data_IF_633382938052
#
_entry.id   IF_633382938052
#
_cell.length_a   1.000
_cell.length_b   1.000
_cell.length_c   1.000
_cell.angle_alpha   90.00
_cell.angle_beta   90.00
_cell.angle_gamma   90.00
#
_symmetry.space_group_name_H-M   'P 1'
#
loop_
_entity.id
_entity.type
_entity.pdbx_description
1 polymer ?
#
# COMPACT_ATOMS: atom_id res chain seq x y z
N UNK A 1 -5.38 -10.84 -8.06
CA UNK A 1 -6.02 -12.16 -7.91
C UNK A 1 -5.61 -12.44 -9.17
N UNK A 2 -5.37 -13.64 -9.73
CA UNK A 2 -5.28 -14.47 -10.11
C UNK A 2 -6.16 -15.69 -10.96
N UNK A 3 -6.59 -15.83 -12.23
CA UNK A 3 -7.87 -16.59 -11.76
C UNK A 3 -8.70 -16.52 -11.04
N UNK A 4 -9.17 -15.65 -10.29
CA UNK A 4 -9.88 -15.85 -9.14
C UNK A 4 -9.51 -16.32 -8.16
N UNK A 5 -8.34 -16.63 -7.54
CA UNK A 5 -7.73 -17.04 -6.35
C UNK A 5 -6.53 -16.10 -6.14
N UNK A 6 -7.16 -15.41 -4.17
CA UNK A 6 -6.62 -14.64 -3.93
C UNK A 6 -4.53 -15.06 -3.60
N UNK A 7 -3.97 -14.73 -4.00
CA UNK A 7 -2.50 -14.88 -4.21
C UNK A 7 -2.12 -14.20 -2.38
N UNK A 8 -1.54 -15.44 -1.81
CA UNK A 8 -1.23 -15.07 -0.59
C UNK A 8 0.49 -14.52 -0.60
N UNK A 9 1.29 -13.42 -0.41
CA UNK A 9 1.88 -13.41 -1.18
C UNK A 9 3.22 -13.49 -0.62
N UNK A 10 3.48 -14.15 1.14
CA UNK A 10 4.34 -14.60 1.83
C UNK A 10 5.01 -16.00 1.07
N UNK A 11 3.33 -16.91 1.46
CA UNK A 11 4.06 -18.32 0.74
C UNK A 11 4.44 -18.48 -0.42
N UNK A 12 3.76 -17.49 -1.21
CA UNK A 12 4.11 -17.56 -2.86
C UNK A 12 5.50 -17.05 -3.42
N UNK A 13 6.02 -16.19 -2.65
CA UNK A 13 8.04 -15.65 -2.26
C UNK A 13 8.47 -17.34 -2.39
N UNK A 14 8.40 -17.84 -1.29
CA UNK A 14 8.76 -18.80 -0.43
C UNK A 14 8.79 -19.91 -1.32
N UNK A 15 7.07 -20.38 -2.10
CA UNK A 15 7.21 -21.55 -2.86
C UNK A 15 8.50 -21.43 -4.60
N UNK A 16 8.30 -19.68 -4.62
CA UNK A 16 9.01 -19.32 -5.96
C UNK A 16 10.40 -19.63 -5.56
N UNK A 17 10.99 -18.91 -4.46
CA UNK A 17 12.90 -19.40 -4.01
C UNK A 17 12.79 -21.31 -4.16
N UNK A 18 11.91 -21.78 -3.38
CA UNK A 18 11.95 -23.37 -3.31
C UNK A 18 11.74 -23.81 -4.93
N UNK A 19 11.30 -23.12 -5.77
CA UNK A 19 11.50 -23.45 -7.20
C UNK A 19 12.82 -23.32 -8.02
N UNK A 20 13.16 -22.16 -7.27
CA UNK A 20 14.35 -21.76 -7.88
C UNK A 20 14.07 -20.58 -9.36
N UNK A 21 12.82 -20.45 -9.11
CA UNK A 21 12.28 -19.12 -9.52
C UNK A 21 12.78 -17.27 -9.25
N UNK A 22 12.88 -16.49 -9.74
CA UNK A 22 13.40 -15.38 -9.27
C UNK A 22 12.56 -14.39 -10.04
N UNK A 23 11.69 -14.72 -10.87
CA UNK A 23 11.00 -13.55 -11.61
C UNK A 23 9.98 -13.55 -10.70
N UNK A 24 9.72 -12.41 -9.84
CA UNK A 24 8.75 -11.78 -9.14
C UNK A 24 7.69 -10.58 -9.76
N UNK A 25 8.19 -10.15 -10.95
CA UNK A 25 7.25 -9.41 -11.82
C UNK A 25 5.73 -9.61 -11.53
N UNK A 26 5.13 -11.08 -11.47
CA UNK A 26 3.60 -10.78 -11.56
C UNK A 26 3.58 -11.22 -9.94
N UNK A 27 4.43 -10.74 -8.47
CA UNK A 27 3.56 -10.59 -7.95
C UNK A 27 3.34 -9.15 -7.29
N UNK A 28 2.63 -8.54 -7.95
CA UNK A 28 2.17 -7.00 -8.03
C UNK A 28 0.32 -6.84 -7.79
N UNK A 29 0.38 -6.08 -7.70
CA UNK A 29 -0.94 -5.74 -8.33
C UNK A 29 -1.31 -4.29 -9.46
N UNK A 30 -1.69 -4.09 -10.56
CA UNK A 30 -1.49 -3.11 -10.66
C UNK A 30 -2.73 -1.87 -9.72
N UNK A 31 -2.19 -0.54 -9.95
CA UNK A 31 -2.98 0.50 -9.63
C UNK A 31 -4.68 -0.06 -8.86
N UNK A 32 -4.95 -0.21 -10.90
CA UNK A 32 -6.67 -0.63 -10.97
C UNK A 32 -7.37 -1.56 -9.67
N UNK A 33 -6.06 -2.79 -9.70
CA UNK A 33 -6.61 -4.04 -8.63
C UNK A 33 -6.43 -3.53 -7.48
N UNK A 34 -5.65 -2.68 -7.15
CA UNK A 34 -5.59 -2.39 -5.66
C UNK A 34 -6.55 -1.79 -5.12
N UNK A 35 -6.91 -0.39 -6.32
CA UNK A 35 -8.20 0.46 -5.97
C UNK A 35 -9.73 -0.28 -6.07
N UNK A 36 -9.58 -1.63 -7.11
CA UNK A 36 -10.87 -2.62 -6.81
C UNK A 36 -10.76 -3.55 -5.86
N UNK A 37 -10.02 -3.74 -5.15
CA UNK A 37 -9.96 -4.64 -3.81
C UNK A 37 -10.32 -3.48 -2.95
N UNK A 38 -9.51 -2.28 -2.31
CA UNK A 38 -10.05 -1.16 -1.49
C UNK A 38 -11.46 -0.50 -1.99
N UNK A 39 -12.00 -0.75 -3.12
CA UNK A 39 -12.94 0.44 -3.59
C UNK A 39 -14.06 0.56 -2.49
N UNK A 40 -14.72 -0.21 -1.91
CA UNK A 40 -15.79 0.15 -0.52
C UNK A 40 -15.18 1.54 0.28
N UNK A 41 -13.75 0.89 0.92
CA UNK A 41 -13.65 1.48 1.83
C UNK A 41 -12.97 2.95 1.70
N UNK A 42 -11.87 2.93 0.38
CA UNK A 42 -11.66 3.83 -0.52
C UNK A 42 -12.52 5.22 -0.92
N UNK A 43 -13.41 4.64 -1.65
CA UNK A 43 -14.11 5.31 -2.12
C UNK A 43 -15.47 6.29 -1.08
N UNK A 44 -15.58 5.25 0.01
CA UNK A 44 -16.21 5.86 1.72
C UNK A 44 -15.53 6.88 2.04
N UNK A 45 -14.77 6.32 2.37
CA UNK A 45 -13.44 7.06 3.16
C UNK A 45 -13.33 8.43 2.57
N UNK A 46 -12.94 8.49 1.21
CA UNK A 46 -12.49 9.83 0.26
C UNK A 46 -13.50 10.45 0.60
N UNK A 47 -14.63 10.37 0.06
CA UNK A 47 -15.87 11.14 -0.15
C UNK A 47 -16.46 11.84 1.40
N UNK A 48 -15.96 11.19 2.53
CA UNK A 48 -15.99 12.22 4.17
C UNK A 48 -15.17 13.17 4.08
N UNK A 49 -14.06 12.84 3.39
CA UNK A 49 -12.60 13.61 3.69
C UNK A 49 -12.86 14.91 2.82
N UNK A 50 -13.54 14.45 1.52
CA UNK A 50 -13.45 15.82 0.09
C UNK A 50 -14.83 16.15 1.10
N UNK A 51 -16.38 15.99 1.89
CA UNK A 51 -17.36 16.75 2.29
C UNK A 51 -16.57 16.96 3.84
N UNK A 52 -15.80 17.00 4.20
CA UNK A 52 -14.93 17.68 5.61
C UNK A 52 -13.63 17.62 5.52
N UNK A 53 -13.95 19.43 5.85
CA UNK A 53 -12.21 19.89 5.09
C UNK A 53 -11.45 19.46 6.59
N UNK A 54 -12.07 19.10 8.19
CA UNK A 54 -10.92 18.06 8.86
C UNK A 54 -10.56 17.32 8.71
N UNK A 55 -11.14 16.02 8.13
CA UNK A 55 -10.53 15.55 8.05
C UNK A 55 -9.77 14.87 6.74
N UNK A 56 -8.12 14.23 7.31
CA UNK A 56 -7.01 14.18 6.24
C UNK A 56 -7.57 12.87 5.85
N UNK A 57 -7.41 12.31 4.33
CA UNK A 57 -7.67 10.91 3.78
C UNK A 57 -6.50 10.51 3.59
N UNK A 58 -5.88 9.44 3.94
CA UNK A 58 -4.71 8.74 3.41
C UNK A 58 -4.62 8.10 3.03
N UNK A 59 -4.17 7.84 1.19
CA UNK A 59 -4.52 6.60 0.56
C UNK A 59 -3.34 6.11 0.89
N UNK A 60 -3.13 4.65 1.69
CA UNK A 60 -2.28 4.00 2.77
C UNK A 60 -1.72 2.84 1.51
N UNK A 61 -2.87 2.46 0.49
CA UNK A 61 -2.26 1.30 -0.69
C UNK A 61 -1.17 2.10 -1.55
N UNK A 62 -1.40 3.51 -2.00
CA UNK A 62 -0.86 4.43 -3.05
C UNK A 62 0.45 4.60 -2.72
N UNK A 63 0.77 4.32 -1.31
CA UNK A 63 2.59 4.15 -0.69
C UNK A 63 3.12 3.14 -1.25
N UNK A 64 2.46 1.80 -1.45
CA UNK A 64 3.39 0.89 -1.42
C UNK A 64 3.24 0.44 -3.40
N UNK A 65 3.02 1.33 -3.83
CA UNK A 65 3.35 1.88 -5.18
C UNK A 65 4.27 2.16 -5.52
N UNK A 66 5.06 1.68 -6.83
CA UNK A 66 6.60 2.15 -7.51
C UNK A 66 6.36 3.33 -7.64
N UNK A 67 7.16 4.49 -7.76
CA UNK A 67 7.13 6.17 -8.65
C UNK A 67 7.44 5.27 -9.99
N UNK A 68 6.28 6.13 -10.71
CA UNK A 68 6.40 6.42 -12.77
C UNK A 68 5.86 4.68 -12.85
N UNK A 69 5.58 3.76 -11.87
CA UNK A 69 5.03 2.87 -12.80
C UNK A 69 3.51 2.29 -12.07
N UNK A 70 2.46 1.90 -12.96
CA UNK A 70 1.38 1.35 -12.53
C UNK A 70 1.36 0.29 -11.79
N UNK A 71 2.38 -0.15 -11.02
CA UNK A 71 2.41 -1.64 -9.76
C UNK A 71 2.77 -1.36 -8.53
N UNK A 72 1.91 -1.76 -7.47
CA UNK A 72 2.14 -2.40 -6.46
C UNK A 72 2.82 -3.80 -6.16
N UNK A 73 4.05 -3.71 -5.84
CA UNK A 73 4.30 -4.78 -5.54
C UNK A 73 4.03 -5.13 -4.10
N UNK A 74 3.74 -6.62 -3.71
CA UNK A 74 3.40 -7.18 -2.34
C UNK A 74 4.83 -7.16 -1.30
N UNK A 75 6.18 -6.80 -2.15
CA UNK A 75 7.23 -7.29 -1.44
C UNK A 75 8.37 -6.13 -1.70
N UNK A 76 9.49 -5.82 -1.04
CA UNK A 76 10.08 -4.69 -0.99
C UNK A 76 11.12 -5.32 -2.31
N UNK A 77 10.83 -4.70 -3.35
CA UNK A 77 11.94 -4.36 -4.39
C UNK A 77 13.35 -4.87 -4.06
N UNK A 78 13.71 -4.19 -3.48
CA UNK A 78 15.50 -4.58 -2.86
C UNK A 78 15.77 -5.44 -2.31
N UNK A 79 15.22 -6.10 -1.13
CA UNK A 79 15.32 -7.13 -0.24
C UNK A 79 14.33 -8.58 -0.52
N UNK A 80 13.89 -8.24 -1.10
CA UNK A 80 12.47 -9.16 -1.08
C UNK A 80 11.43 -9.87 -0.28
N UNK A 81 11.55 -9.16 1.00
CA UNK A 81 10.60 -9.68 1.90
C UNK A 81 9.21 -8.82 1.63
N UNK A 82 8.32 -9.80 2.30
CA UNK A 82 7.20 -8.95 1.77
C UNK A 82 6.45 -7.82 2.39
N UNK A 83 5.76 -7.50 2.03
CA UNK A 83 5.45 -6.18 3.27
C UNK A 83 4.08 -6.35 3.47
N UNK A 84 3.33 -8.11 3.62
CA UNK A 84 2.38 -8.65 4.36
C UNK A 84 2.43 -9.86 5.22
N UNK A 85 2.02 -10.18 6.04
CA UNK A 85 2.59 -11.49 7.11
C UNK A 85 1.50 -12.52 6.42
N UNK A 86 0.46 -12.00 6.00
CA UNK A 86 -0.86 -12.69 5.94
C UNK A 86 -1.74 -12.22 4.55
N UNK A 87 -2.96 -13.24 3.98
CA UNK A 87 -3.74 -12.93 2.53
C UNK A 87 -5.11 -11.60 3.74
N UNK A 88 -5.03 -11.64 4.63
CA UNK A 88 -5.48 -10.34 5.02
C UNK A 88 -5.43 -8.96 5.28
N UNK A 89 -4.44 -8.64 4.77
CA UNK A 89 -3.39 -7.43 5.21
C UNK A 89 -2.41 -6.86 6.47
N UNK A 90 -2.71 -7.57 7.25
CA UNK A 90 -1.02 -7.67 7.98
C UNK A 90 -0.28 -7.02 7.76
N UNK A 91 0.33 -6.08 7.84
CA UNK A 91 1.76 -5.46 7.33
C UNK A 91 3.28 -6.10 8.30
N UNK A 92 4.39 -6.46 7.72
CA UNK A 92 5.64 -6.58 8.45
C UNK A 92 5.81 -5.41 8.79
N UNK A 93 7.43 -5.78 9.31
CA UNK A 93 8.09 -5.04 9.42
C UNK A 93 8.23 -3.68 8.23
N UNK A 94 8.65 -4.67 7.25
CA UNK A 94 9.30 -3.77 5.95
C UNK A 94 8.08 -2.69 5.86
N UNK A 95 6.87 -3.57 5.68
CA UNK A 95 5.52 -2.90 4.96
C UNK A 95 5.25 -1.51 5.97
N UNK A 96 5.31 -1.59 7.45
CA UNK A 96 5.41 -0.33 8.16
C UNK A 96 6.61 0.43 7.85
N UNK A 97 7.61 -0.25 7.84
CA UNK A 97 8.59 1.08 7.18
C UNK A 97 7.97 1.70 5.91
N UNK A 98 7.86 0.77 4.72
CA UNK A 98 7.44 1.56 3.82
C UNK A 98 6.07 2.95 3.16
N UNK A 99 5.61 2.48 4.43
CA UNK A 99 4.79 3.84 4.92
C UNK A 99 5.10 4.89 5.84
N UNK A 100 6.33 4.87 6.11
CA UNK A 100 7.07 5.77 7.05
C UNK A 100 6.87 7.09 6.48
N UNK A 101 7.68 7.38 5.19
CA UNK A 101 7.85 8.44 4.72
C UNK A 101 6.59 9.39 4.46
N UNK A 102 5.28 8.67 4.14
CA UNK A 102 4.02 9.20 3.56
C UNK A 102 3.24 9.62 4.66
N UNK A 103 2.96 8.96 5.79
CA UNK A 103 2.86 9.74 7.16
C UNK A 103 3.75 10.57 7.87
N UNK A 104 4.71 10.68 7.34
CA UNK A 104 5.83 11.96 7.97
C UNK A 104 5.31 12.76 7.16
N UNK A 105 5.28 12.75 5.71
CA UNK A 105 4.57 13.90 5.07
C UNK A 105 3.29 14.11 5.74
N UNK A 106 2.16 13.95 5.54
CA UNK A 106 0.64 14.06 6.07
C UNK A 106 1.12 14.61 7.68
N UNK A 107 1.89 14.35 8.44
CA UNK A 107 2.24 14.57 9.98
C UNK A 107 2.52 16.35 10.18
N UNK A 108 3.81 16.45 9.00
CA UNK A 108 4.57 17.95 8.53
C UNK A 108 3.20 18.26 7.89
N UNK A 109 2.58 18.27 7.28
CA UNK A 109 1.81 19.23 6.69
C UNK A 109 0.46 19.72 7.69
N UNK A 110 0.10 18.77 8.15
CA UNK A 110 -0.82 18.92 9.47
C UNK A 110 -0.57 20.12 10.46
N UNK A 111 1.04 19.52 10.84
CA UNK A 111 1.55 20.86 11.48
C UNK A 111 1.65 22.22 11.19
N UNK A 112 2.03 22.56 9.84
CA UNK A 112 2.25 23.40 9.09
C UNK A 112 0.71 24.12 8.94
N UNK A 113 -0.73 23.39 9.11
CA UNK A 113 -1.81 23.88 8.72
C UNK A 113 -2.12 24.65 10.02
N UNK A 114 -1.96 23.54 10.83
CA UNK A 114 -1.93 24.44 12.71
C UNK A 114 -1.32 25.39 12.86
N UNK A 115 -0.23 25.33 12.40
CA UNK A 115 0.60 26.71 13.25
C UNK A 115 -0.20 27.74 12.23
N UNK A 116 -0.32 27.36 11.08
CA UNK A 116 -0.74 29.10 10.33
C UNK A 116 -2.19 28.99 10.15
N UNK A 117 -2.81 28.41 11.06
CA UNK A 117 -4.56 28.34 11.69
C UNK A 117 -4.80 29.59 12.75
N UNK A 118 -3.32 29.84 13.06
CA UNK A 118 -3.65 31.10 14.20
C UNK A 118 -3.77 32.35 14.29
N UNK A 119 -4.44 32.93 13.15
CA UNK A 119 -5.27 34.35 13.17
C UNK A 119 -6.38 34.50 13.11
#
# INVERSE_FOLDING_TARGET
>A
MRNGEVIDPGPEIARRFQKKNFNMDQLVWTINETAAFHSFETEFLSSIAASNANFTFNKVYDQFCLPDEDVCPFYNPVNLHSYYTDGVGHLTVDGLNALREGYQRIATRLIQELSGKRR
#
